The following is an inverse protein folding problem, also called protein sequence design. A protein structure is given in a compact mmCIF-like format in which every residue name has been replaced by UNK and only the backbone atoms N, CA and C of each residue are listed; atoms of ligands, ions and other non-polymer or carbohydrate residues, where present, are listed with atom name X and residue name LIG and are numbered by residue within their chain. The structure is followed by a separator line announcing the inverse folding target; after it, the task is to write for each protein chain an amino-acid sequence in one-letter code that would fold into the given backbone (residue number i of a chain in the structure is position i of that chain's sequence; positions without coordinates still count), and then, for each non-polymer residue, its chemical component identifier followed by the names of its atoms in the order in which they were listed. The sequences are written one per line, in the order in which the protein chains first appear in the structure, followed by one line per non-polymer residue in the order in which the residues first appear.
data_IF_127551276354
#
_entry.id   IF_127551276354
#
_cell.length_a   1.000
_cell.length_b   1.000
_cell.length_c   1.000
_cell.angle_alpha   90.00
_cell.angle_beta   90.00
_cell.angle_gamma   90.00
#
_symmetry.space_group_name_H-M   'P 1'
#
loop_
_entity.id
_entity.type
_entity.pdbx_description
1 polymer ?
#
# COMPACT_ATOMS: atom_id res chain seq x y z
N UNK A 1 10.24 9.75 -12.54
CA UNK A 1 9.52 8.53 -11.99
C UNK A 1 8.35 8.19 -11.36
N UNK A 2 7.65 6.99 -11.61
CA UNK A 2 6.41 6.93 -11.53
C UNK A 2 6.02 5.74 -10.50
N UNK A 3 5.51 6.19 -9.10
CA UNK A 3 5.45 5.31 -7.90
C UNK A 3 3.70 4.90 -7.89
N UNK A 4 3.36 3.66 -8.11
CA UNK A 4 1.79 3.11 -7.74
C UNK A 4 2.93 2.36 -5.94
N UNK A 5 0.89 2.92 -5.18
CA UNK A 5 1.27 2.54 -4.01
C UNK A 5 -0.54 1.78 -3.69
N UNK A 6 -0.16 0.48 -3.08
CA UNK A 6 -1.49 -0.23 -2.79
C UNK A 6 -1.29 -0.12 -1.01
N UNK A 7 -2.48 -0.13 -0.11
CA UNK A 7 -2.58 -0.82 1.08
C UNK A 7 -3.51 -2.12 1.21
N UNK A 8 -2.43 -2.84 1.83
CA UNK A 8 -3.47 -4.64 2.06
C UNK A 8 -3.32 -4.71 3.26
N UNK A 9 -4.51 -5.10 3.99
CA UNK A 9 -4.87 -5.74 5.08
C UNK A 9 -5.05 -7.08 5.08
N UNK A 10 -4.95 -8.22 4.17
CA UNK A 10 -4.91 -9.33 3.78
C UNK A 10 -4.50 -9.46 2.40
N UNK A 11 -3.53 -10.71 2.84
CA UNK A 11 -2.52 -10.94 1.43
C UNK A 11 -3.86 -11.21 0.63
N UNK A 12 -2.94 -10.84 -0.58
CA UNK A 12 -3.37 -11.61 -2.19
C UNK A 12 -2.41 -11.84 -2.77
N UNK A 13 -2.09 -12.77 -4.02
CA UNK A 13 -1.12 -13.16 -4.64
C UNK A 13 -1.17 -12.46 -6.27
N UNK A 14 -2.74 -11.52 -6.25
CA UNK A 14 -3.24 -10.81 -7.61
C UNK A 14 -2.48 -9.59 -7.51
N UNK A 15 -1.94 -8.77 -6.44
CA UNK A 15 -1.70 -7.58 -6.89
C UNK A 15 -0.49 -7.51 -7.86
N UNK A 16 0.57 -8.13 -8.11
CA UNK A 16 0.95 -7.72 -9.01
C UNK A 16 0.11 -7.26 -10.44
N UNK A 17 -0.51 -7.86 -10.53
CA UNK A 17 -1.62 -7.82 -11.67
C UNK A 17 -2.54 -6.83 -11.53
N UNK A 18 -2.84 -6.89 -10.28
CA UNK A 18 -3.90 -5.39 -9.87
C UNK A 18 -2.90 -4.01 -10.78
N UNK A 19 -1.76 -3.97 -10.10
CA UNK A 19 -0.68 -3.27 -10.20
C UNK A 19 -0.47 -2.85 -12.06
N UNK A 20 -0.71 -3.78 -12.47
CA UNK A 20 -0.12 -3.39 -14.18
C UNK A 20 -1.58 -3.17 -14.46
N UNK A 21 -2.81 -3.70 -14.08
CA UNK A 21 -4.23 -2.57 -14.38
C UNK A 21 -4.38 -0.72 -13.95
N UNK A 22 -3.66 -0.58 -12.70
CA UNK A 22 -3.58 0.56 -12.42
C UNK A 22 -2.12 1.42 -13.39
N UNK A 23 -1.31 0.95 -13.59
CA UNK A 23 -0.14 1.59 -14.35
C UNK A 23 -1.32 1.87 -15.88
N UNK A 24 -1.58 0.72 -16.16
CA UNK A 24 -2.36 1.20 -17.84
C UNK A 24 -3.29 2.49 -17.77
N UNK A 25 -4.02 2.49 -16.62
CA UNK A 25 -5.19 3.71 -16.52
C UNK A 25 -4.20 4.56 -15.98
N UNK A 26 -3.09 4.89 -15.55
CA UNK A 26 -2.32 5.94 -15.19
C UNK A 26 -1.30 6.22 -16.70
N UNK A 27 -0.88 5.23 -17.11
CA UNK A 27 0.03 5.79 -18.96
C UNK A 27 -1.54 6.28 -19.48
N UNK A 28 -2.34 5.51 -19.74
CA UNK A 28 -3.53 6.16 -20.63
C UNK A 28 -3.56 7.43 -20.28
N UNK A 29 -4.25 7.85 -19.39
CA UNK A 29 -4.05 9.23 -18.63
C UNK A 29 -2.94 9.83 -18.98
N UNK A 30 -2.33 10.00 -18.67
CA UNK A 30 -0.66 10.53 -19.02
C UNK A 30 -0.58 11.18 -20.25
N UNK A 31 -1.11 10.01 -21.16
CA UNK A 31 -0.57 10.11 -22.70
C UNK A 31 -2.27 10.12 -23.58
N UNK A 32 -3.39 10.88 -23.03
CA UNK A 32 -4.02 10.93 -23.67
C UNK A 32 -4.38 12.26 -24.55
N UNK A 33 -3.15 13.04 -24.29
CA UNK A 33 -2.97 14.13 -25.60
C UNK A 33 -2.26 13.78 -26.27
N UNK A 34 -1.35 12.96 -26.03
CA UNK A 34 -0.13 12.60 -27.19
C UNK A 34 -0.67 12.06 -28.30
N UNK A 35 0.22 11.76 -29.46
CA UNK A 35 -0.19 10.86 -30.43
C UNK A 35 0.57 9.82 -30.53
N UNK A 36 -0.05 8.60 -29.79
CA UNK A 36 0.18 7.11 -29.50
C UNK A 36 0.50 6.13 -30.42
N UNK A 37 -0.27 6.73 -31.67
CA UNK A 37 -0.56 5.84 -33.06
C UNK A 37 0.40 6.78 -34.35
N UNK A 38 1.79 7.73 -33.25
CA UNK A 38 2.42 8.48 -34.61
C UNK A 38 3.30 7.67 -34.71
N UNK A 39 4.37 8.36 -35.36
CA UNK A 39 5.89 8.01 -35.67
C UNK A 39 6.53 8.26 -34.54
N UNK A 40 6.21 9.41 -33.94
CA UNK A 40 7.65 9.88 -32.86
C UNK A 40 6.83 9.24 -31.13
N UNK A 41 8.38 8.85 -30.73
CA UNK A 41 8.42 8.33 -29.39
C UNK A 41 7.52 9.15 -28.21
N UNK A 42 6.39 8.89 -27.52
CA UNK A 42 5.81 9.23 -26.62
C UNK A 42 6.44 8.54 -25.16
N UNK A 43 7.21 9.36 -24.04
CA UNK A 43 8.01 9.17 -23.24
C UNK A 43 6.83 9.33 -22.22
N UNK A 44 7.12 7.86 -21.35
CA UNK A 44 6.33 7.74 -20.12
C UNK A 44 7.50 7.67 -19.16
N UNK A 45 7.73 8.30 -17.80
CA UNK A 45 8.10 7.45 -16.79
C UNK A 45 8.19 5.79 -16.37
N UNK A 46 9.31 5.97 -15.82
CA UNK A 46 9.43 4.61 -15.69
C UNK A 46 8.97 3.75 -14.29
N UNK A 47 8.45 3.25 -14.09
CA UNK A 47 7.06 3.13 -12.82
C UNK A 47 8.08 1.71 -11.71
N UNK A 48 7.78 2.11 -10.70
CA UNK A 48 7.69 1.59 -9.11
C UNK A 48 6.41 1.34 -8.73
N UNK A 49 6.76 -0.02 -7.66
CA UNK A 49 5.61 -0.75 -7.59
C UNK A 49 5.65 -1.20 -5.94
N UNK A 50 4.62 -0.52 -4.97
CA UNK A 50 5.00 -0.57 -3.97
C UNK A 50 3.74 -0.70 -2.78
N UNK A 51 3.65 -2.06 -2.02
CA UNK A 51 2.55 -2.31 -1.71
C UNK A 51 2.84 -2.48 0.21
N UNK A 52 2.21 -1.43 0.58
CA UNK A 52 2.03 -1.54 2.29
C UNK A 52 1.04 -2.55 3.11
N UNK A 53 1.41 -4.31 3.40
CA UNK A 53 1.01 -4.71 4.40
C UNK A 53 0.52 -4.18 5.41
N UNK A 54 -0.55 -4.31 5.99
CA UNK A 54 -1.01 -4.38 7.24
C UNK A 54 -2.20 -4.90 8.44
N UNK A 55 -1.99 -6.35 7.55
CA UNK A 55 -2.48 -7.50 7.84
C UNK A 55 -2.41 -8.10 8.68
N UNK A 56 -2.95 -9.15 9.11
CA UNK A 56 -3.10 -9.90 10.74
C UNK A 56 -2.32 -11.51 10.11
N UNK A 57 -2.34 -12.35 8.78
CA UNK A 57 -1.39 -13.09 8.72
C UNK A 57 0.11 -12.60 8.83
N UNK A 58 0.65 -13.41 9.38
CA UNK A 58 2.30 -13.13 9.36
C UNK A 58 3.06 -13.20 7.96
N UNK A 59 3.67 -12.28 7.92
CA UNK A 59 4.47 -11.83 6.15
C UNK A 59 5.66 -11.28 6.70
N UNK A 60 7.00 -11.69 5.58
CA UNK A 60 8.05 -11.21 6.11
C UNK A 60 8.27 -9.38 5.83
N UNK A 61 9.10 -9.18 6.40
CA UNK A 61 9.11 -7.00 6.55
C UNK A 61 9.24 -6.37 5.05
N UNK A 62 9.74 -7.33 4.15
CA UNK A 62 9.93 -7.09 2.92
C UNK A 62 9.78 -8.53 1.94
N UNK A 63 8.90 -8.85 0.73
CA UNK A 63 9.03 -9.19 -0.10
C UNK A 63 8.53 -9.13 -0.98
N UNK A 64 8.99 -9.64 -2.20
CA UNK A 64 8.97 -9.45 -4.26
C UNK A 64 7.63 -10.28 -4.08
N UNK A 65 7.01 -9.38 -5.07
CA UNK A 65 5.60 -10.27 -5.79
C UNK A 65 6.14 -10.20 -6.94
N UNK A 66 6.04 -11.31 -8.55
CA UNK A 66 6.24 -11.16 -9.68
C UNK A 66 4.66 -11.37 -10.33
N UNK A 67 4.94 -10.75 -11.54
CA UNK A 67 2.88 -10.94 -12.63
C UNK A 67 3.70 -12.30 -13.04
N UNK A 68 4.54 -12.63 -13.27
CA UNK A 68 4.99 -14.04 -13.21
C UNK A 68 4.66 -15.18 -13.09
N UNK A 69 4.64 -14.69 -11.46
CA UNK A 69 4.28 -16.25 -10.41
C UNK A 69 2.50 -16.08 -10.46
N UNK A 70 2.12 -15.39 -11.51
CA UNK A 70 0.84 -16.03 -11.72
C UNK A 70 0.35 -16.62 -13.20
N UNK A 71 1.25 -16.92 -14.07
CA UNK A 71 1.69 -17.50 -15.47
C UNK A 71 0.89 -18.46 -15.21
N UNK A 72 0.13 -19.33 -15.96
CA UNK A 72 -0.53 -20.62 -15.48
C UNK A 72 0.59 -21.63 -16.68
N UNK A 73 1.20 -20.83 -17.52
CA UNK A 73 2.04 -22.12 -18.52
C UNK A 73 3.34 -21.50 -18.62
N UNK A 74 4.56 -22.10 -17.61
CA UNK A 74 5.65 -21.85 -17.21
C UNK A 74 5.96 -21.60 -18.92
N UNK A 75 7.23 -20.40 -18.50
CA UNK A 75 8.16 -20.10 -20.37
C UNK A 75 9.25 -20.17 -19.92
N UNK A 76 10.07 -20.23 -20.99
CA UNK A 76 11.48 -20.31 -20.25
C UNK A 76 12.01 -18.38 -20.26
N UNK A 77 11.06 -17.89 -20.98
CA UNK A 77 11.20 -15.89 -21.54
C UNK A 77 10.50 -15.58 -20.82
N UNK A 78 10.49 -14.64 -20.27
CA UNK A 78 8.91 -14.08 -19.43
C UNK A 78 9.18 -12.07 -20.40
N UNK A 79 8.32 -12.13 -21.07
CA UNK A 79 8.63 -11.27 -21.77
C UNK A 79 7.63 -9.98 -21.56
N UNK A 80 7.11 -9.66 -20.14
CA UNK A 80 6.38 -9.12 -19.71
C UNK A 80 6.89 -9.79 -18.15
N UNK A 81 7.06 -8.78 -17.39
CA UNK A 81 7.73 -8.96 -15.68
C UNK A 81 7.33 -7.36 -15.04
N UNK A 82 6.41 -7.49 -14.04
CA UNK A 82 6.49 -6.69 -13.20
C UNK A 82 6.51 -7.12 -11.53
N UNK A 83 7.74 -6.42 -11.15
CA UNK A 83 7.63 -6.65 -9.92
C UNK A 83 7.44 -5.71 -8.99
N UNK A 84 6.53 -6.35 -7.85
CA UNK A 84 6.08 -5.13 -7.06
C UNK A 84 7.14 -5.20 -5.63
N UNK A 85 7.11 -4.69 -4.64
CA UNK A 85 7.69 -4.92 -3.68
C UNK A 85 6.60 -4.63 -2.17
N UNK A 86 6.17 -5.57 -0.95
CA UNK A 86 5.21 -6.00 -0.16
C UNK A 86 6.63 -5.20 0.81
N UNK A 87 5.70 -4.53 1.48
CA UNK A 87 7.00 -4.15 2.46
C UNK A 87 5.75 -4.16 4.09
N UNK A 88 6.15 -5.33 5.31
CA UNK A 88 5.01 -5.36 5.98
C UNK A 88 5.39 -3.94 6.83
N UNK A 89 4.10 -3.56 7.40
CA UNK A 89 4.32 -2.19 8.01
C UNK A 89 3.30 -2.11 9.12
N UNK A 90 3.46 -3.19 9.85
CA UNK A 90 2.77 -3.74 11.15
C UNK A 90 4.22 -3.05 12.10
N UNK A 91 3.70 -2.76 13.09
CA UNK A 91 4.19 -2.34 14.22
C UNK A 91 5.25 -3.64 14.97
N UNK A 92 6.41 -3.33 14.85
CA UNK A 92 7.65 -4.05 14.86
C UNK A 92 8.77 -4.65 13.54
N UNK A 93 7.68 -4.64 12.88
CA UNK A 93 8.18 -4.95 11.55
C UNK A 93 9.17 -3.76 10.70
N UNK A 94 9.77 -4.07 9.88
CA UNK A 94 10.61 -3.24 9.16
C UNK A 94 11.23 -1.71 9.38
N UNK A 95 12.17 -2.11 10.56
CA UNK A 95 12.25 -1.22 11.15
C UNK A 95 13.20 0.41 10.37
N UNK A 96 14.23 -0.29 9.77
CA UNK A 96 14.80 0.62 8.84
C UNK A 96 14.23 1.69 7.97
N UNK A 97 12.52 1.04 7.60
CA UNK A 97 11.81 1.87 7.15
C UNK A 97 10.83 2.96 8.12
N UNK A 98 10.78 2.54 8.81
CA UNK A 98 9.49 3.17 10.11
C UNK A 98 10.68 4.07 10.53
N UNK A 99 11.96 4.03 10.99
CA UNK A 99 12.79 4.64 11.13
C UNK A 99 12.73 5.52 10.04
N UNK A 100 13.26 5.76 8.90
CA UNK A 100 13.32 6.52 7.54
C UNK A 100 12.04 7.34 7.22
N UNK A 101 10.98 6.54 7.36
CA UNK A 101 9.33 7.43 7.63
C UNK A 101 8.30 7.74 9.19
N UNK A 102 8.58 8.74 9.61
CA UNK A 102 7.60 8.94 10.80
C UNK A 102 6.51 8.88 10.37
N UNK A 103 5.87 9.49 9.52
CA UNK A 103 4.76 9.18 9.11
C UNK A 103 4.12 7.79 9.55
N UNK A 104 4.82 6.74 8.43
CA UNK A 104 4.51 5.69 8.59
C UNK A 104 4.42 4.98 9.64
N UNK A 105 5.78 5.08 10.35
CA UNK A 105 5.39 4.67 11.89
C UNK A 105 4.61 5.18 12.92
N UNK A 106 4.36 5.96 12.79
CA UNK A 106 2.83 7.23 13.69
C UNK A 106 1.48 5.89 12.97
N UNK A 107 1.40 6.01 11.32
CA UNK A 107 0.60 5.17 11.05
C UNK A 107 0.39 3.86 11.66
N UNK A 108 1.21 2.57 11.84
CA UNK A 108 1.58 1.77 12.18
C UNK A 108 1.38 1.83 13.58
N UNK A 109 1.61 2.55 14.14
CA UNK A 109 1.21 2.46 15.93
C UNK A 109 -0.45 2.64 15.98
N UNK A 110 -1.05 3.32 15.28
CA UNK A 110 -2.45 4.03 15.23
C UNK A 110 -3.20 2.23 14.58
N UNK A 111 -3.23 2.03 13.69
CA UNK A 111 -3.53 0.52 13.04
C UNK A 111 -3.02 -0.42 14.12
N UNK A 112 -2.20 -0.28 15.33
CA UNK A 112 -1.66 -1.53 16.26
C UNK A 112 -2.31 -1.46 17.08
N UNK A 113 -2.80 -0.38 17.69
CA UNK A 113 -4.14 0.19 18.50
C UNK A 113 -5.11 -0.16 18.39
N UNK A 114 -5.95 0.24 17.16
CA UNK A 114 -6.93 0.17 16.19
C UNK A 114 -7.18 -1.52 16.31
N UNK A 115 -6.60 -2.18 15.88
CA UNK A 115 -6.36 -3.14 16.35
C UNK A 115 -6.92 -4.13 17.51
N UNK A 116 -5.54 -3.83 18.48
CA UNK A 116 -5.41 -4.33 19.60
C UNK A 116 -7.38 -4.02 20.43
N UNK A 117 -7.67 -2.78 20.49
CA UNK A 117 -9.15 -2.70 20.88
C UNK A 117 -10.33 -3.39 20.40
N UNK A 118 -10.24 -3.68 18.83
CA UNK A 118 -11.26 -4.32 17.92
C UNK A 118 -10.96 -5.46 18.65
N UNK A 119 -10.28 -6.20 19.42
CA UNK A 119 -9.96 -7.57 19.94
C UNK A 119 -11.40 -7.85 20.82
N UNK A 120 -11.40 -6.77 21.88
CA UNK A 120 -12.43 -6.90 23.20
C UNK A 120 -13.52 -5.70 22.90
N UNK A 121 -13.66 -4.63 21.84
CA UNK A 121 -14.58 -3.91 21.84
C UNK A 121 -14.88 -3.59 19.91
N UNK A 122 -16.30 -3.13 20.24
CA UNK A 122 -16.94 -2.98 18.25
C UNK A 122 -16.23 -1.51 18.20
N UNK A 123 -15.85 -2.23 16.23
CA UNK A 123 -14.76 -1.84 15.64
C UNK A 123 -14.84 -0.31 15.78
N UNK A 124 -16.49 0.45 15.88
CA UNK A 124 -16.32 2.05 16.18
C UNK A 124 -16.08 2.59 17.05
N UNK A 125 -16.00 2.00 18.20
CA UNK A 125 -15.16 2.27 19.78
C UNK A 125 -13.65 1.63 20.02
N UNK A 126 -13.41 0.75 19.46
CA UNK A 126 -11.92 0.53 18.65
C UNK A 126 -11.11 1.69 18.29
N UNK A 127 -11.82 2.22 17.20
CA UNK A 127 -11.24 3.28 16.35
C UNK A 127 -11.58 4.51 16.88
N UNK A 128 -12.24 4.99 17.77
CA UNK A 128 -12.65 6.16 18.52
C UNK A 128 -11.72 5.95 19.35
N UNK A 129 -11.36 4.83 20.32
CA UNK A 129 -10.40 5.29 21.22
C UNK A 129 -8.97 5.20 20.91
N UNK A 130 -8.88 4.78 19.95
CA UNK A 130 -7.38 4.61 19.33
C UNK A 130 -6.99 6.38 18.62
N UNK A 131 -8.02 6.95 17.77
CA UNK A 131 -7.78 8.09 17.26
C UNK A 131 -7.42 8.96 18.94
N UNK A 132 -8.59 9.19 19.88
CA UNK A 132 -8.22 9.56 21.13
C UNK A 132 -7.10 9.65 21.64
N UNK A 133 -6.56 8.36 22.02
CA UNK A 133 -4.93 7.85 22.72
C UNK A 133 -4.09 8.58 21.45
N UNK A 134 -4.19 8.42 20.59
CA UNK A 134 -3.16 8.54 19.64
C UNK A 134 -2.63 10.18 19.32
N UNK A 135 -3.94 10.96 19.35
CA UNK A 135 -3.93 12.18 19.45
C UNK A 135 -3.09 12.94 20.64
N UNK A 136 -3.38 12.39 21.59
CA UNK A 136 -3.36 12.65 22.79
C UNK A 136 -2.01 12.46 23.09
N UNK A 137 -1.11 11.85 22.35
CA UNK A 137 0.23 11.21 22.50
C UNK A 137 1.25 12.05 21.44
N UNK A 138 0.63 12.90 20.04
CA UNK A 138 1.24 13.09 19.21
C UNK A 138 1.44 12.26 17.84
N UNK A 139 0.53 11.25 17.77
CA UNK A 139 0.52 10.13 16.78
C UNK A 139 -0.31 10.58 15.77
N UNK A 140 0.08 10.71 14.76
CA UNK A 140 -0.64 11.05 13.58
C UNK A 140 -1.48 12.35 14.11
N UNK A 141 -1.51 13.04 14.90
CA UNK A 141 -2.71 13.95 15.38
C UNK A 141 -3.06 14.81 14.77
N UNK A 142 -2.10 15.65 13.84
CA UNK A 142 -2.92 16.53 12.69
C UNK A 142 -3.53 15.97 11.55
N UNK A 143 -3.40 14.58 11.46
CA UNK A 143 -4.05 13.81 10.42
C UNK A 143 -5.37 13.52 11.26
N UNK A 144 -5.18 12.86 12.17
CA UNK A 144 -6.48 12.13 12.46
C UNK A 144 -7.58 13.27 13.38
N UNK A 145 -6.51 14.09 13.20
CA UNK A 145 -7.84 15.60 14.09
C UNK A 145 -8.57 16.16 12.82
N UNK A 146 -8.22 16.03 11.64
CA UNK A 146 -8.81 16.49 10.59
C UNK A 146 -9.48 15.59 10.06
N UNK A 147 -9.40 14.17 9.85
CA UNK A 147 -9.54 12.99 9.14
C UNK A 147 -10.79 11.95 9.80
N UNK A 148 -10.91 12.42 11.41
CA UNK A 148 -11.68 11.71 12.53
C UNK A 148 -12.77 11.11 11.23
N UNK A 149 -13.48 11.61 10.42
CA UNK A 149 -14.94 11.24 10.32
C UNK A 149 -14.67 10.07 9.22
N UNK A 150 -13.04 10.05 8.43
CA UNK A 150 -12.72 9.40 7.49
C UNK A 150 -12.16 7.91 8.06
N UNK A 151 -11.66 8.32 8.84
CA UNK A 151 -10.64 7.64 10.31
C UNK A 151 -11.96 6.43 10.24
N UNK A 152 -13.34 7.29 10.94
CA UNK A 152 -13.61 5.83 10.97
C UNK A 152 -14.48 4.55 9.76
N UNK A 153 -14.64 5.82 8.78
CA UNK A 153 -15.38 5.15 7.43
C UNK A 153 -14.57 3.50 7.30
N UNK A 154 -13.24 3.69 7.44
CA UNK A 154 -11.86 3.03 6.52
C UNK A 154 -11.87 1.83 7.40
N UNK A 155 -12.79 1.65 8.48
CA UNK A 155 -12.70 0.36 9.61
C UNK A 155 -13.90 -0.65 9.11
#
# INVERSE_FOLDING_TARGET
RLSLYEHQSTYSPNLPLRMLMYLSDVYEEMTRTCNVYGREKVLVPPPQFLIFYNGKDKQPDRQELRLSDLYAVPAEETWLELRAVMLNVNAGHSPGLLEACQTLKEYSLYVDRVRRYAQELPVEEAVERAIRECIGEGILAEFLEKNRAEARKMS
#
